data_IF_403678481735
#
_entry.id   IF_403678481735
#
_cell.length_a   1.000
_cell.length_b   1.000
_cell.length_c   1.000
_cell.angle_alpha   90.00
_cell.angle_beta   90.00
_cell.angle_gamma   90.00
#
_symmetry.space_group_name_H-M   'P 1'
#
loop_
_entity.id
_entity.type
_entity.pdbx_description
1 polymer ?
#
# COMPACT_ATOMS: atom_id res chain seq x y z
N UNK A 1 -11.13 -6.80 -4.10
CA UNK A 1 -12.38 -5.72 -3.56
C UNK A 1 -12.58 -5.69 -2.13
N UNK A 2 -11.76 -6.62 -1.72
CA UNK A 2 -11.66 -6.55 0.11
C UNK A 2 -11.05 -5.53 0.74
N UNK A 3 -10.04 -5.18 -0.22
CA UNK A 3 -8.68 -3.47 0.54
C UNK A 3 -9.57 -2.46 1.22
N UNK A 4 -10.58 -2.16 0.23
CA UNK A 4 -11.55 -0.54 0.14
C UNK A 4 -12.52 -0.61 1.60
N UNK A 5 -12.79 -2.43 1.85
CA UNK A 5 -13.89 -2.76 2.68
C UNK A 5 -13.36 -2.22 4.58
N UNK A 6 -12.06 -2.52 4.67
CA UNK A 6 -10.76 -2.20 6.31
C UNK A 6 -10.73 -0.65 6.03
N UNK A 7 -10.46 0.01 4.85
CA UNK A 7 -10.45 1.35 5.00
C UNK A 7 -11.49 1.96 5.21
N UNK A 8 -12.56 1.51 4.96
CA UNK A 8 -13.77 2.26 4.99
C UNK A 8 -14.75 1.80 6.57
N UNK A 9 -14.10 0.68 7.08
CA UNK A 9 -14.55 0.46 8.39
C UNK A 9 -13.43 1.14 9.32
N UNK A 10 -12.36 1.07 8.93
CA UNK A 10 -11.64 2.30 9.73
C UNK A 10 -11.73 3.65 9.74
N UNK A 11 -11.97 4.26 8.64
CA UNK A 11 -12.72 5.51 8.54
C UNK A 11 -13.83 5.86 9.44
N UNK A 12 -15.11 4.69 9.56
CA UNK A 12 -15.88 4.79 10.06
C UNK A 12 -15.99 5.01 11.41
N UNK A 13 -14.85 4.16 12.05
CA UNK A 13 -14.29 4.15 13.28
C UNK A 13 -14.08 5.28 14.05
N UNK A 14 -13.04 5.98 13.08
CA UNK A 14 -11.85 6.79 13.37
C UNK A 14 -13.48 8.26 13.40
N UNK A 15 -14.23 8.30 11.96
CA UNK A 15 -14.85 9.39 12.28
C UNK A 15 -15.97 9.57 13.74
N UNK A 16 -16.65 8.30 14.17
CA UNK A 16 -17.44 8.30 15.40
C UNK A 16 -16.63 8.65 16.85
N UNK A 17 -15.53 8.06 17.14
CA UNK A 17 -14.67 8.45 17.93
C UNK A 17 -14.53 10.19 18.06
N UNK A 18 -13.81 10.21 16.86
CA UNK A 18 -13.81 11.61 16.69
C UNK A 18 -15.04 12.90 16.50
N UNK A 19 -16.47 12.49 16.41
CA UNK A 19 -17.74 13.19 16.11
C UNK A 19 -17.70 12.88 18.05
N UNK A 20 -17.53 11.98 18.83
CA UNK A 20 -18.56 12.03 20.02
C UNK A 20 -17.35 12.67 20.77
N UNK A 21 -15.94 13.55 20.47
CA UNK A 21 -14.51 13.70 21.84
C UNK A 21 -15.07 15.20 21.33
N UNK A 22 -15.69 16.05 19.87
CA UNK A 22 -15.77 17.21 20.09
C UNK A 22 -17.33 18.10 20.45
N UNK A 23 -18.74 16.92 20.58
CA UNK A 23 -19.78 17.63 20.96
C UNK A 23 -19.98 18.55 22.62
N UNK A 24 -18.86 18.26 23.07
CA UNK A 24 -19.16 18.95 24.71
C UNK A 24 -18.15 20.02 24.52
N UNK A 25 -16.81 19.96 23.21
CA UNK A 25 -15.96 21.26 23.28
C UNK A 25 -17.12 22.40 22.79
N UNK A 26 -17.64 22.27 21.35
CA UNK A 26 -18.62 22.94 20.91
C UNK A 26 -19.73 23.69 21.55
N UNK A 27 -20.67 22.35 22.60
CA UNK A 27 -21.47 23.55 23.60
C UNK A 27 -20.89 24.39 24.35
N UNK A 28 -19.22 24.38 24.83
CA UNK A 28 -19.47 25.23 25.50
C UNK A 28 -18.16 26.19 24.92
N UNK A 29 -17.46 26.70 23.83
CA UNK A 29 -17.20 27.06 23.09
C UNK A 29 -18.26 28.22 22.68
N UNK A 30 -19.69 27.80 22.02
CA UNK A 30 -20.46 28.40 21.57
C UNK A 30 -21.11 29.35 22.88
N UNK A 31 -21.58 28.90 24.00
CA UNK A 31 -22.16 29.72 25.51
C UNK A 31 -21.32 30.97 25.92
N UNK A 32 -19.49 30.61 25.37
CA UNK A 32 -18.60 31.07 25.99
C UNK A 32 -18.82 32.33 25.26
N UNK A 33 -18.88 32.13 23.59
CA UNK A 33 -19.00 33.25 22.53
C UNK A 33 -20.00 33.97 22.76
N UNK A 34 -21.09 33.78 23.07
CA UNK A 34 -22.44 34.28 22.99
C UNK A 34 -22.21 35.08 24.43
N UNK A 35 -21.79 34.84 25.53
CA UNK A 35 -21.28 35.73 26.81
C UNK A 35 -20.72 36.77 26.86
N UNK A 36 -19.46 36.63 25.39
CA UNK A 36 -18.57 37.77 25.14
C UNK A 36 -19.45 38.37 24.08
N UNK A 37 -20.04 38.28 23.36
CA UNK A 37 -20.31 39.09 22.76
C UNK A 37 -21.49 40.19 22.76
N UNK A 38 -22.18 39.11 24.01
CA UNK A 38 -23.40 40.22 24.62
C UNK A 38 -22.83 41.23 25.41
N UNK A 39 -21.35 41.01 26.22
CA UNK A 39 -20.45 42.01 26.87
C UNK A 39 -19.79 43.31 25.53
N UNK A 40 -19.41 42.58 24.86
CA UNK A 40 -18.76 43.75 23.91
C UNK A 40 -19.59 44.59 23.39
N UNK A 41 -21.00 44.32 23.49
CA UNK A 41 -22.22 45.17 22.54
C UNK A 41 -22.35 46.50 23.82
N UNK A 42 -22.03 46.35 24.66
CA UNK A 42 -22.01 47.34 25.74
C UNK A 42 -21.40 48.47 25.85
N UNK A 43 -20.32 48.29 24.87
CA UNK A 43 -19.11 49.35 24.83
C UNK A 43 -18.34 49.64 23.56
N UNK A 44 -19.25 50.50 22.72
CA UNK A 44 -19.00 51.07 21.52
C UNK A 44 -19.51 52.72 21.57
N UNK A 45 -19.01 53.97 21.66
CA UNK A 45 -18.65 54.82 21.54
C UNK A 45 -17.16 55.18 20.82
N UNK A 46 -17.35 55.86 19.54
CA UNK A 46 -16.16 55.72 18.35
C UNK A 46 -14.80 56.01 18.33
N UNK A 47 -13.88 55.29 17.70
CA UNK A 47 -12.99 55.57 16.51
C UNK A 47 -12.16 56.78 17.05
N UNK A 48 -10.67 56.49 16.69
CA UNK A 48 -10.30 57.39 15.81
C UNK A 48 -8.54 57.77 16.52
N UNK A 49 -8.24 58.07 17.78
CA UNK A 49 -7.35 58.73 18.16
C UNK A 49 -6.11 58.14 19.48
N UNK A 50 -6.00 57.00 19.45
CA UNK A 50 -4.86 56.37 20.13
C UNK A 50 -3.91 54.85 19.79
N UNK A 51 -3.97 55.02 18.34
CA UNK A 51 -3.21 54.24 17.49
C UNK A 51 -1.31 53.87 17.86
N UNK A 52 -1.18 55.07 18.64
CA UNK A 52 -0.07 55.02 18.58
C UNK A 52 0.89 55.20 20.08
N UNK A 53 -0.27 55.24 21.08
CA UNK A 53 0.37 55.15 22.91
C UNK A 53 0.18 53.43 23.42
N UNK A 54 -0.68 52.84 22.48
CA UNK A 54 -0.89 51.48 23.03
C UNK A 54 0.36 50.19 22.24
N UNK A 55 1.45 50.94 21.70
CA UNK A 55 1.48 49.82 20.95
C UNK A 55 3.05 49.18 21.85
N UNK A 56 3.39 49.53 23.07
CA UNK A 56 4.35 49.12 23.89
C UNK A 56 3.65 48.06 24.71
N UNK A 57 2.22 48.07 25.45
CA UNK A 57 1.81 47.17 26.76
C UNK A 57 0.94 46.31 26.35
N UNK A 58 0.49 45.81 24.81
CA UNK A 58 0.01 44.60 23.97
C UNK A 58 0.30 44.11 23.52
N UNK A 59 1.75 43.87 23.18
CA UNK A 59 2.55 42.83 22.51
C UNK A 59 2.41 41.32 23.80
N UNK A 60 3.19 41.74 24.88
CA UNK A 60 3.03 40.65 26.01
C UNK A 60 2.00 40.01 26.35
N UNK A 61 0.74 40.47 26.47
CA UNK A 61 -0.94 39.77 26.57
C UNK A 61 -1.44 39.37 25.18
N UNK A 62 -0.97 39.86 24.15
CA UNK A 62 -1.38 39.45 22.85
C UNK A 62 -0.19 37.92 22.74
N UNK A 63 0.90 38.30 23.24
CA UNK A 63 1.49 36.91 22.99
C UNK A 63 1.06 36.05 23.76
N UNK A 64 1.14 35.94 25.13
CA UNK A 64 0.46 35.08 26.33
C UNK A 64 -0.85 34.78 25.88
N UNK A 65 -1.90 35.16 25.28
CA UNK A 65 -2.59 35.15 24.81
C UNK A 65 -3.33 33.89 23.48
N UNK A 66 -1.92 34.49 22.68
CA UNK A 66 -2.12 33.39 21.48
C UNK A 66 -1.31 32.23 21.94
N UNK A 67 -0.11 32.29 22.69
CA UNK A 67 0.54 30.65 23.28
C UNK A 67 -0.29 30.20 24.15
N UNK A 68 -1.17 30.49 25.10
CA UNK A 68 -2.12 29.45 25.59
C UNK A 68 -2.94 28.69 24.43
N UNK A 69 -3.37 29.71 23.36
CA UNK A 69 -4.41 28.93 22.35
C UNK A 69 -3.18 28.04 21.51
N UNK A 70 -2.21 27.89 21.54
CA UNK A 70 -1.58 27.46 20.55
C UNK A 70 -0.99 26.14 21.27
N UNK A 71 -0.79 26.40 22.65
CA UNK A 71 -0.22 25.38 23.76
C UNK A 71 -1.39 24.01 23.61
N UNK A 72 -2.62 24.68 24.11
CA UNK A 72 -3.83 23.82 24.26
C UNK A 72 -4.26 22.87 23.39
N UNK A 73 -4.01 23.64 21.45
CA UNK A 73 -3.97 22.94 20.42
C UNK A 73 -2.68 22.20 20.03
N UNK A 74 -1.89 22.34 20.77
CA UNK A 74 -0.33 21.23 20.42
C UNK A 74 -0.70 19.95 21.52
N UNK A 75 -1.41 20.39 22.87
CA UNK A 75 -1.14 19.57 23.55
C UNK A 75 -2.47 18.19 23.51
N UNK A 76 -4.03 18.85 22.75
CA UNK A 76 -4.80 18.56 21.86
C UNK A 76 -4.72 16.94 21.36
N UNK A 77 -3.37 17.86 20.19
CA UNK A 77 -2.91 17.01 19.07
C UNK A 77 -2.23 15.87 19.15
N UNK A 78 -1.25 16.33 20.38
CA UNK A 78 -0.17 15.28 21.00
C UNK A 78 -0.99 14.16 21.43
N UNK A 79 -1.93 14.42 22.48
CA UNK A 79 -2.97 13.54 22.84
C UNK A 79 -3.55 12.77 22.44
N UNK A 80 -4.04 13.24 20.79
CA UNK A 80 -4.97 11.89 19.89
C UNK A 80 -4.11 11.30 19.51
N UNK A 81 -2.61 11.88 19.29
CA UNK A 81 -1.43 11.24 18.29
C UNK A 81 -0.48 10.08 19.44
N UNK A 82 -0.84 10.03 20.80
CA UNK A 82 -0.64 9.60 21.76
C UNK A 82 -1.80 8.15 21.90
N UNK A 83 -2.79 8.30 21.90
CA UNK A 83 -3.73 7.60 21.78
C UNK A 83 -4.11 6.48 20.88
N UNK A 84 -3.95 7.38 19.67
CA UNK A 84 -3.71 6.79 18.21
C UNK A 84 -2.89 5.64 17.95
N UNK A 85 -1.43 6.10 18.76
CA UNK A 85 -0.39 5.24 18.48
C UNK A 85 -0.05 4.14 19.38
N UNK A 86 -1.00 4.22 20.60
CA UNK A 86 -1.15 3.16 21.96
C UNK A 86 -2.51 1.87 21.07
N UNK A 87 -3.46 2.72 21.12
CA UNK A 87 -4.64 1.73 21.23
C UNK A 87 -4.83 1.32 19.91
N UNK A 88 -4.48 1.69 18.33
CA UNK A 88 -4.93 0.80 17.55
C UNK A 88 -3.30 1.22 16.76
N UNK A 89 -1.89 0.68 16.83
CA UNK A 89 -0.99 0.85 15.97
C UNK A 89 -1.16 0.23 14.64
N UNK A 90 -1.40 0.96 13.31
CA UNK A 90 -1.05 0.66 12.23
C UNK A 90 0.11 0.33 11.69
N UNK A 91 0.24 -1.08 11.15
CA UNK A 91 1.95 -1.72 10.89
C UNK A 91 2.07 -1.47 9.43
N UNK A 92 2.63 -0.60 8.75
CA UNK A 92 2.82 -0.73 7.62
C UNK A 92 3.60 -1.99 7.40
N UNK A 93 4.47 -2.23 7.95
CA UNK A 93 5.48 -3.25 7.72
C UNK A 93 5.16 -4.64 7.29
N UNK A 94 3.84 -4.88 8.18
CA UNK A 94 3.07 -6.29 7.52
C UNK A 94 2.12 -5.74 6.89
N UNK A 95 1.61 -4.59 6.23
CA UNK A 95 0.90 -4.36 5.43
C UNK A 95 1.77 -4.84 3.77
N UNK A 96 3.13 -4.02 3.84
CA UNK A 96 4.09 -4.45 2.79
C UNK A 96 4.16 -5.49 2.53
N UNK A 97 4.34 -6.47 3.69
CA UNK A 97 4.74 -7.72 3.37
C UNK A 97 3.33 -8.58 2.48
N UNK A 98 2.04 -8.54 2.81
CA UNK A 98 0.88 -9.04 2.90
C UNK A 98 1.31 -8.64 0.99
N UNK A 99 1.38 -7.35 1.54
CA UNK A 99 1.24 -6.95 -0.15
C UNK A 99 2.40 -7.68 -1.16
N UNK A 100 3.63 -7.73 -1.01
CA UNK A 100 4.34 -8.64 -1.71
C UNK A 100 4.21 -9.89 -1.85
N UNK A 101 3.77 -10.57 -0.91
CA UNK A 101 2.94 -12.22 -1.10
C UNK A 101 2.22 -11.84 -2.59
N UNK A 102 1.18 -11.15 -1.90
CA UNK A 102 -0.02 -11.41 -3.28
C UNK A 102 0.32 -10.72 -4.41
N UNK A 103 1.09 -9.82 -4.50
CA UNK A 103 1.65 -9.69 -5.79
C UNK A 103 2.45 -10.56 -6.76
N UNK A 104 3.11 -11.50 -5.99
CA UNK A 104 3.87 -12.62 -6.24
C UNK A 104 2.58 -13.91 -7.23
N UNK A 105 1.70 -14.43 -6.10
CA UNK A 105 0.54 -15.09 -6.88
C UNK A 105 -0.09 -13.88 -7.75
N UNK A 106 -0.46 -12.68 -8.01
CA UNK A 106 -1.11 -12.48 -9.17
C UNK A 106 -0.28 -12.50 -10.30
N UNK A 107 1.23 -12.24 -9.94
CA UNK A 107 2.26 -12.42 -11.37
C UNK A 107 1.79 -14.06 -12.07
N UNK A 108 1.71 -15.27 -10.88
CA UNK A 108 1.81 -16.37 -11.10
C UNK A 108 0.25 -16.74 -11.73
N UNK A 109 -0.59 -16.48 -11.10
CA UNK A 109 -2.00 -16.54 -11.91
C UNK A 109 -2.07 -15.79 -13.17
N UNK A 110 -1.54 -14.21 -13.61
CA UNK A 110 -1.44 -13.75 -14.56
C UNK A 110 -1.17 -14.63 -15.69
N UNK A 111 0.37 -15.09 -14.67
CA UNK A 111 1.35 -15.69 -16.70
C UNK A 111 0.84 -17.26 -16.60
N UNK A 112 0.09 -18.24 -15.64
CA UNK A 112 -0.62 -19.16 -16.04
C UNK A 112 -1.73 -19.08 -16.80
N UNK A 113 -2.41 -17.42 -16.13
CA UNK A 113 -4.09 -17.36 -17.05
C UNK A 113 -3.36 -16.91 -19.10
N UNK A 114 -2.84 -16.12 -19.17
CA UNK A 114 -1.97 -15.74 -19.87
C UNK A 114 -1.47 -16.84 -21.45
N UNK A 115 -0.52 -17.44 -21.17
CA UNK A 115 -0.10 -18.95 -21.38
C UNK A 115 -0.72 -19.90 -21.79
N UNK A 116 -2.03 -19.87 -20.82
CA UNK A 116 -3.06 -20.98 -20.84
C UNK A 116 -3.86 -20.71 -21.80
N UNK A 117 -4.36 -19.56 -21.89
CA UNK A 117 -5.37 -18.87 -23.00
C UNK A 117 -5.21 -18.89 -24.43
N UNK A 118 -3.87 -18.27 -24.63
CA UNK A 118 -3.36 -18.45 -25.68
C UNK A 118 -3.24 -19.93 -26.37
N UNK A 119 -2.79 -20.84 -25.68
CA UNK A 119 -2.76 -21.99 -26.38
C UNK A 119 -3.94 -23.17 -26.04
N UNK A 120 -5.12 -22.84 -25.39
CA UNK A 120 -6.19 -22.98 -25.67
C UNK A 120 -6.70 -23.53 -26.91
N UNK A 121 -7.52 -24.49 -27.27
CA UNK A 121 -8.37 -24.98 -28.18
C UNK A 121 -9.68 -24.55 -28.38
N UNK A 122 -10.21 -24.12 -29.59
CA UNK A 122 -11.19 -23.18 -30.13
C UNK A 122 -12.35 -23.69 -29.42
N UNK A 123 -12.47 -25.06 -29.13
CA UNK A 123 -13.84 -26.52 -28.99
C UNK A 123 -13.93 -25.93 -27.66
N UNK A 124 -13.19 -25.49 -26.41
CA UNK A 124 -13.55 -25.37 -24.70
C UNK A 124 -13.97 -23.93 -24.59
N UNK A 125 -14.37 -23.19 -25.02
CA UNK A 125 -14.89 -21.62 -24.79
C UNK A 125 -16.37 -22.18 -24.31
N UNK A 126 -16.81 -22.73 -22.86
CA UNK A 126 -18.16 -22.86 -22.35
C UNK A 126 -17.67 -23.07 -21.12
N UNK A 127 -18.07 -21.94 -20.40
CA UNK A 127 -18.49 -21.90 -19.00
C UNK A 127 -17.94 -21.64 -17.82
N UNK A 128 -18.12 -20.19 -17.34
CA UNK A 128 -18.26 -19.74 -15.84
C UNK A 128 -16.94 -20.32 -14.94
N UNK A 129 -16.21 -19.46 -14.55
CA UNK A 129 -16.20 -18.96 -13.40
C UNK A 129 -15.06 -17.47 -13.96
N UNK A 130 -15.51 -16.62 -12.93
CA UNK A 130 -14.75 -15.25 -12.57
C UNK A 130 -14.16 -14.66 -13.85
N UNK A 131 -15.03 -13.74 -14.34
CA UNK A 131 -14.08 -13.22 -15.55
C UNK A 131 -12.80 -13.30 -15.71
N UNK A 132 -12.57 -14.10 -16.67
CA UNK A 132 -10.81 -14.94 -17.08
C UNK A 132 -9.87 -13.32 -17.23
N UNK A 133 -10.27 -12.38 -17.92
CA UNK A 133 -10.10 -11.53 -18.59
C UNK A 133 -8.76 -10.49 -16.33
N UNK A 134 -9.61 -10.45 -15.24
CA UNK A 134 -9.72 -10.15 -14.13
C UNK A 134 -8.22 -11.39 -13.70
N UNK A 135 -8.17 -12.08 -14.13
CA UNK A 135 -7.39 -13.23 -13.23
C UNK A 135 -5.98 -12.87 -14.05
N UNK A 136 -6.09 -12.95 -15.51
CA UNK A 136 -4.96 -12.63 -16.45
C UNK A 136 -3.92 -10.75 -16.28
N UNK A 137 -5.16 -9.80 -15.92
CA UNK A 137 -4.58 -8.70 -15.69
C UNK A 137 -3.83 -8.43 -13.97
N UNK A 138 -4.04 -9.53 -13.85
CA UNK A 138 -3.24 -9.40 -12.07
C UNK A 138 -1.83 -8.40 -11.92
N UNK A 139 -1.11 -9.12 -13.28
CA UNK A 139 -0.08 -8.04 -13.06
C UNK A 139 -0.21 -6.82 -12.95
N UNK A 140 -1.17 -5.73 -13.53
CA UNK A 140 -1.39 -4.43 -13.43
C UNK A 140 -1.59 -4.08 -12.10
N UNK A 141 -2.13 -4.78 -10.95
CA UNK A 141 -1.68 -4.62 -9.72
C UNK A 141 -0.56 -4.13 -9.44
N UNK A 142 0.64 -5.34 -9.52
CA UNK A 142 1.77 -5.17 -9.19
C UNK A 142 2.43 -3.85 -10.21
N UNK A 143 1.91 -3.29 -11.26
CA UNK A 143 2.60 -2.59 -11.89
C UNK A 143 2.17 -1.01 -11.02
N UNK A 144 1.10 -1.13 -10.59
CA UNK A 144 0.39 0.38 -9.87
C UNK A 144 0.81 0.44 -8.33
N UNK A 145 1.27 -1.34 -7.54
CA UNK A 145 1.80 -1.46 -6.50
C UNK A 145 2.69 -0.24 -5.99
N UNK A 146 3.81 0.17 -6.89
CA UNK A 146 5.10 0.34 -6.79
C UNK A 146 5.52 1.77 -5.78
N UNK A 147 4.33 2.79 -6.25
CA UNK A 147 4.19 3.78 -5.11
C UNK A 147 3.82 3.82 -3.80
N UNK A 148 2.84 2.80 -3.26
CA UNK A 148 2.66 2.40 -2.24
C UNK A 148 3.20 1.38 -1.53
N UNK A 149 4.15 0.95 -2.47
CA UNK A 149 5.56 0.10 -1.60
C UNK A 149 6.12 1.26 -0.77
N UNK A 150 6.81 2.19 -1.94
CA UNK A 150 7.95 3.08 -1.18
C UNK A 150 7.42 3.55 -0.45
N UNK A 151 5.73 3.98 -0.04
CA UNK A 151 5.32 4.89 1.40
C UNK A 151 5.30 4.02 2.41
N UNK A 152 5.09 2.73 2.25
CA UNK A 152 4.93 1.44 3.25
C UNK A 152 6.23 1.40 3.69
N UNK A 153 7.51 1.14 2.68
CA UNK A 153 8.56 0.78 3.54
C UNK A 153 9.28 1.85 4.33
N UNK A 154 9.04 3.39 3.52
CA UNK A 154 9.29 4.39 4.35
C UNK A 154 8.58 4.47 5.68
N UNK A 155 7.39 4.41 6.09
CA UNK A 155 7.04 4.09 7.16
C UNK A 155 7.26 3.01 8.22
N UNK A 156 7.42 1.94 7.07
CA UNK A 156 7.85 0.67 7.82
C UNK A 156 9.39 0.80 8.94
N UNK A 157 10.10 1.75 8.15
CA UNK A 157 11.31 2.03 8.27
C UNK A 157 11.69 2.88 10.20
N UNK A 158 10.21 3.21 10.50
CA UNK A 158 9.84 3.82 11.91
C UNK A 158 9.44 3.30 12.81
N UNK A 159 8.58 2.28 12.64
CA UNK A 159 8.02 1.39 13.68
C UNK A 159 8.89 0.88 14.42
N UNK A 160 8.56 0.69 15.32
CA UNK A 160 9.22 -0.17 17.28
C UNK A 160 9.15 -1.87 16.09
N UNK A 161 9.92 -2.53 16.87
CA UNK A 161 9.53 -4.00 16.48
C UNK A 161 8.54 -4.46 17.35
N UNK A 162 7.90 -5.27 16.33
CA UNK A 162 6.42 -5.73 16.73
C UNK A 162 6.32 -7.23 15.89
N UNK A 163 5.15 -7.94 16.43
CA UNK A 163 4.71 -9.04 15.97
C UNK A 163 5.94 -10.19 15.38
N UNK A 164 6.10 -10.14 14.24
CA UNK A 164 7.24 -10.35 13.46
C UNK A 164 8.49 -10.07 12.70
N UNK A 165 8.26 -8.70 13.02
CA UNK A 165 8.74 -7.79 12.47
C UNK A 165 9.99 -7.20 13.80
N UNK A 166 11.12 -7.68 13.86
CA UNK A 166 12.31 -7.44 14.75
C UNK A 166 12.73 -5.92 14.24
N UNK A 167 13.78 -4.99 15.40
CA UNK A 167 14.27 -3.51 15.04
C UNK A 167 15.29 -3.73 13.89
N UNK A 168 15.05 -2.86 12.66
CA UNK A 168 16.26 -2.50 12.08
C UNK A 168 16.20 -3.69 10.99
N UNK A 169 14.72 -4.49 10.99
CA UNK A 169 13.85 -5.03 9.71
C UNK A 169 14.43 -4.35 8.51
N UNK A 170 15.36 -5.50 7.33
CA UNK A 170 15.07 -5.00 5.77
C UNK A 170 14.45 -4.65 4.84
N UNK A 171 13.47 -3.56 4.84
CA UNK A 171 12.41 -2.88 4.26
C UNK A 171 13.36 -2.33 3.15
N UNK A 172 14.16 -2.26 2.52
CA UNK A 172 14.85 -2.23 1.35
C UNK A 172 15.12 -2.99 0.23
N UNK A 173 15.14 -4.12 1.25
CA UNK A 173 15.41 -5.50 0.45
C UNK A 173 13.67 -5.88 -0.27
N UNK A 174 12.79 -5.62 0.86
CA UNK A 174 11.00 -5.71 -0.42
C UNK A 174 11.22 -4.36 -1.41
N UNK A 175 11.64 -3.31 -1.45
CA UNK A 175 11.74 -2.46 -2.61
C UNK A 175 12.71 -3.04 -3.69
N UNK A 176 13.55 -3.85 -3.35
CA UNK A 176 14.41 -4.64 -4.49
C UNK A 176 13.19 -5.67 -4.99
N UNK A 177 12.77 -6.27 -4.38
CA UNK A 177 11.96 -7.18 -4.62
C UNK A 177 10.86 -6.83 -5.27
N UNK A 178 10.46 -5.76 -5.29
CA UNK A 178 9.13 -4.89 -5.74
C UNK A 178 9.46 -4.58 -6.94
N UNK A 179 10.98 -3.72 -7.25
CA UNK A 179 10.96 -3.24 -8.36
C UNK A 179 11.74 -4.94 -9.20
N UNK A 180 12.14 -5.92 -9.21
CA UNK A 180 11.55 -7.44 -9.62
C UNK A 180 10.46 -7.54 -10.15
N UNK A 181 10.03 -7.68 -9.52
CA UNK A 181 8.24 -8.05 -9.83
C UNK A 181 7.93 -7.12 -10.50
N UNK A 182 8.00 -5.66 -10.59
CA UNK A 182 7.75 -5.13 -11.52
C UNK A 182 8.34 -5.59 -13.12
N UNK A 183 9.25 -5.50 -13.52
CA UNK A 183 9.68 -6.22 -14.17
C UNK A 183 9.27 -7.39 -15.02
N UNK A 184 9.05 -8.75 -14.22
CA UNK A 184 8.02 -9.38 -14.51
C UNK A 184 6.59 -9.23 -14.51
N UNK A 185 6.13 -8.02 -14.23
CA UNK A 185 4.63 -7.95 -14.79
C UNK A 185 5.10 -7.06 -15.88
N UNK A 186 5.92 -6.64 -16.34
CA UNK A 186 6.11 -6.11 -17.82
C UNK A 186 6.18 -6.79 -18.57
N UNK A 187 6.62 -7.81 -18.52
CA UNK A 187 7.39 -9.39 -19.26
C UNK A 187 5.96 -9.39 -19.88
N UNK A 188 4.89 -9.81 -18.50
CA UNK A 188 3.77 -10.48 -18.39
C UNK A 188 2.89 -9.46 -19.16
N UNK A 189 3.17 -8.32 -19.07
CA UNK A 189 2.56 -7.20 -20.19
C UNK A 189 2.48 -7.40 -21.42
N UNK A 190 3.91 -7.25 -21.78
CA UNK A 190 3.73 -7.41 -23.15
C UNK A 190 3.54 -8.48 -23.79
N UNK A 191 3.69 -9.59 -23.13
CA UNK A 191 3.36 -11.07 -24.05
C UNK A 191 1.78 -11.16 -23.74
N UNK A 192 1.10 -10.50 -22.57
CA UNK A 192 -0.32 -10.29 -22.90
C UNK A 192 -0.69 -9.44 -24.43
N UNK A 193 0.23 -8.49 -24.95
CA UNK A 193 -0.29 -7.19 -26.08
C UNK A 193 0.31 -8.26 -26.78
N UNK A 194 1.25 -9.47 -27.17
CA UNK A 194 1.65 -10.55 -28.17
C UNK A 194 0.39 -11.14 -28.56
N UNK A 195 -0.31 -11.63 -27.29
CA UNK A 195 -1.64 -13.05 -27.14
C UNK A 195 -2.59 -12.21 -28.05
N UNK A 196 -2.69 -11.26 -27.48
CA UNK A 196 -4.22 -10.45 -28.55
C UNK A 196 -3.74 -9.45 -29.82
N UNK A 197 -2.23 -9.29 -30.05
CA UNK A 197 -2.05 -8.97 -31.40
C UNK A 197 -2.63 -9.33 -32.83
N UNK A 198 -3.17 -9.00 -33.52
CA UNK A 198 -3.45 -9.72 -34.82
C UNK A 198 -1.82 -10.64 -35.90
N UNK A 199 -1.09 -10.74 -35.07
CA UNK A 199 0.21 -10.68 -35.75
C UNK A 199 0.59 -12.36 -35.25
N UNK A 200 -0.61 -13.44 -35.19
CA UNK A 200 -0.22 -14.73 -34.69
C UNK A 200 1.25 -15.03 -35.47
N UNK A 201 1.38 -15.94 -34.75
CA UNK A 201 2.91 -17.11 -34.98
C UNK A 201 2.13 -17.80 -35.86
N UNK A 202 2.53 -18.64 -37.15
CA UNK A 202 1.67 -19.63 -37.98
C UNK A 202 1.78 -20.78 -36.88
N UNK A 203 0.37 -21.34 -37.23
CA UNK A 203 -0.56 -22.79 -36.84
C UNK A 203 0.67 -23.81 -36.25
N UNK A 204 1.40 -24.23 -37.49
CA UNK A 204 2.56 -25.20 -37.16
C UNK A 204 3.54 -25.02 -36.30
N UNK A 205 4.12 -23.51 -35.84
CA UNK A 205 4.95 -23.30 -35.06
C UNK A 205 4.06 -23.22 -33.63
N UNK A 206 3.08 -22.78 -33.45
CA UNK A 206 2.15 -22.65 -32.67
C UNK A 206 2.01 -23.59 -31.74
N UNK A 207 1.95 -24.79 -33.01
CA UNK A 207 1.78 -26.33 -32.28
C UNK A 207 3.08 -27.04 -31.68
N UNK A 208 3.95 -26.57 -32.47
CA UNK A 208 5.33 -27.14 -32.10
C UNK A 208 5.78 -26.39 -30.52
N UNK A 209 5.85 -25.46 -30.44
CA UNK A 209 6.37 -24.08 -29.18
C UNK A 209 5.49 -24.70 -28.20
N UNK A 210 3.85 -24.73 -28.19
CA UNK A 210 2.79 -24.78 -27.52
C UNK A 210 3.09 -26.03 -26.04
N UNK A 211 4.09 -27.25 -25.98
CA UNK A 211 4.35 -28.20 -25.07
C UNK A 211 5.50 -27.12 -24.33
N UNK A 212 6.68 -26.73 -24.49
CA UNK A 212 7.68 -25.72 -24.43
C UNK A 212 7.40 -24.80 -23.68
N UNK A 213 6.23 -23.50 -24.01
CA UNK A 213 5.91 -22.84 -23.98
C UNK A 213 4.71 -22.95 -22.54
N UNK A 214 4.20 -23.94 -22.23
CA UNK A 214 2.89 -24.06 -21.26
C UNK A 214 4.13 -24.74 -20.31
N UNK A 215 4.63 -25.58 -20.35
CA UNK A 215 5.86 -26.50 -19.62
C UNK A 215 6.71 -24.82 -18.61
N UNK A 216 7.31 -23.99 -19.59
CA UNK A 216 7.93 -22.95 -18.86
C UNK A 216 7.35 -21.88 -18.07
N UNK A 217 6.40 -22.20 -18.85
CA UNK A 217 4.95 -20.80 -18.17
C UNK A 217 4.45 -21.16 -16.39
N UNK A 218 4.53 -22.41 -16.83
CA UNK A 218 3.99 -23.71 -15.60
C UNK A 218 4.87 -23.63 -14.48
N UNK A 219 6.14 -23.89 -14.60
CA UNK A 219 7.38 -23.53 -13.82
C UNK A 219 7.48 -22.11 -13.28
N UNK A 220 7.37 -21.26 -14.11
CA UNK A 220 8.24 -19.64 -13.92
C UNK A 220 6.69 -19.59 -12.80
N UNK A 221 5.23 -19.96 -13.05
CA UNK A 221 4.50 -19.74 -12.10
C UNK A 221 4.53 -20.57 -10.63
N UNK A 222 4.61 -21.58 -11.24
CA UNK A 222 4.89 -22.17 -9.61
C UNK A 222 6.46 -21.58 -8.39
N UNK A 223 7.34 -21.43 -9.58
CA UNK A 223 8.23 -20.77 -8.88
C UNK A 223 7.82 -19.49 -8.27
N UNK A 224 7.19 -18.64 -8.93
CA UNK A 224 6.82 -17.27 -7.81
C UNK A 224 5.44 -17.87 -7.06
N UNK A 225 4.71 -19.06 -7.12
CA UNK A 225 3.58 -19.48 -5.71
C UNK A 225 4.60 -19.82 -4.92
N UNK A 226 5.66 -20.34 -4.72
CA UNK A 226 6.72 -21.34 -3.88
C UNK A 226 7.18 -19.93 -3.36
N UNK A 227 7.71 -18.88 -3.79
CA UNK A 227 8.41 -17.96 -2.97
C UNK A 227 7.32 -17.00 -2.77
N UNK A 228 6.02 -17.05 -2.70
CA UNK A 228 4.97 -16.38 -1.76
C UNK A 228 4.69 -17.45 -1.11
N UNK A 229 4.83 -18.72 -1.17
CA UNK A 229 4.64 -19.48 -0.15
C UNK A 229 6.45 -19.62 1.22
N UNK A 230 7.45 -19.28 0.48
CA UNK A 230 8.41 -19.32 1.20
C UNK A 230 8.28 -17.63 2.13
N UNK A 231 7.99 -16.45 1.41
CA UNK A 231 7.84 -15.49 2.17
C UNK A 231 6.82 -15.52 3.20
N UNK A 232 5.61 -15.96 3.23
CA UNK A 232 4.51 -16.83 4.67
C UNK A 232 5.20 -17.48 5.38
N UNK A 233 5.95 -18.64 5.32
CA UNK A 233 6.08 -19.70 5.68
C UNK A 233 7.77 -19.12 7.03
N UNK A 234 8.67 -18.28 6.38
CA UNK A 234 9.21 -17.57 7.34
C UNK A 234 8.79 -16.69 8.10
N UNK A 235 7.75 -16.20 7.83
CA UNK A 235 7.51 -14.95 9.44
C UNK A 235 6.89 -15.62 10.13
N UNK A 236 6.27 -17.14 9.99
CA UNK A 236 5.58 -18.02 10.61
C UNK A 236 6.38 -18.88 11.84
N UNK A 237 7.79 -19.16 11.25
CA UNK A 237 8.52 -19.54 12.16
C UNK A 237 9.93 -19.33 12.68
N UNK A 238 10.08 -17.77 13.00
CA UNK A 238 10.80 -16.77 13.52
C UNK A 238 10.54 -16.72 15.17
N UNK A 239 9.67 -17.22 15.93
CA UNK A 239 9.79 -17.42 17.41
C UNK A 239 11.01 -17.14 18.10
N UNK A 240 11.94 -17.42 17.72
CA UNK A 240 13.31 -17.58 18.33
C UNK A 240 14.64 -17.12 17.99
N UNK A 241 14.64 -16.64 16.52
CA UNK A 241 16.36 -16.03 16.50
C UNK A 241 16.25 -14.82 15.69
N UNK A 242 17.15 -14.03 16.34
CA UNK A 242 17.44 -12.43 16.32
C UNK A 242 18.21 -12.19 15.06
N UNK A 243 19.09 -13.14 14.53
CA UNK A 243 19.15 -12.90 12.73
C UNK A 243 18.40 -13.11 11.85
N UNK A 244 18.02 -11.92 11.22
CA UNK A 244 17.80 -11.26 10.26
C UNK A 244 18.01 -12.32 8.87
N UNK A 245 16.93 -12.87 7.90
CA UNK A 245 16.99 -13.66 7.37
C UNK A 245 17.38 -13.36 5.74
N UNK A 246 18.70 -11.88 5.92
CA UNK A 246 19.03 -11.34 4.85
C UNK A 246 19.38 -12.18 3.33
N UNK A 247 20.03 -13.90 3.75
CA UNK A 247 20.10 -14.46 2.30
C UNK A 247 18.96 -14.81 2.16
N UNK A 248 18.05 -15.09 2.45
CA UNK A 248 16.44 -15.39 2.09
C UNK A 248 16.06 -14.41 0.72
N UNK A 249 15.90 -13.08 1.74
CA UNK A 249 15.83 -12.00 0.72
C UNK A 249 16.32 -11.68 -0.77
N UNK A 250 17.72 -12.06 -0.44
CA UNK A 250 18.47 -12.05 -1.66
C UNK A 250 17.97 -13.63 -2.77
N UNK A 251 17.94 -14.71 -1.88
CA UNK A 251 17.50 -15.87 -2.85
C UNK A 251 16.10 -15.17 -3.43
N UNK A 252 14.77 -14.67 -2.41
CA UNK A 252 13.89 -14.36 -3.80
C UNK A 252 13.97 -12.89 -4.38
N UNK A 253 15.24 -12.55 -4.45
CA UNK A 253 15.29 -11.43 -5.43
C UNK A 253 16.02 -12.01 -6.98
N UNK A 254 17.45 -13.26 -6.37
CA UNK A 254 17.69 -13.53 -7.07
C UNK A 254 16.89 -14.83 -8.30
N UNK A 255 16.07 -15.31 -7.42
CA UNK A 255 14.77 -16.26 -8.02
C UNK A 255 13.77 -14.98 -8.89
N UNK A 256 13.37 -14.16 -8.38
CA UNK A 256 12.59 -13.20 -9.43
C UNK A 256 13.43 -12.65 -10.33
N UNK A 257 14.13 -12.90 -10.32
CA UNK A 257 15.43 -11.93 -11.62
C UNK A 257 15.29 -12.93 -12.47
N UNK A 258 15.28 -14.52 -12.60
CA UNK A 258 15.62 -15.44 -13.14
C UNK A 258 13.93 -16.01 -14.04
N UNK A 259 12.73 -15.74 -13.15
CA UNK A 259 11.55 -15.60 -13.96
C UNK A 259 11.54 -14.44 -14.77
N UNK A 260 11.77 -13.98 -14.51
CA UNK A 260 12.13 -12.51 -15.89
C UNK A 260 12.42 -12.59 -17.08
N UNK A 261 13.84 -13.19 -16.58
CA UNK A 261 14.40 -13.40 -17.69
C UNK A 261 13.67 -15.05 -18.78
N UNK A 262 12.71 -16.08 -17.90
CA UNK A 262 12.13 -16.83 -18.35
C UNK A 262 10.73 -16.33 -19.21
N UNK A 263 10.15 -15.23 -18.63
CA UNK A 263 9.29 -14.62 -19.22
C UNK A 263 9.66 -13.87 -20.75
N UNK A 264 10.71 -13.27 -20.39
CA UNK A 264 10.98 -12.93 -21.61
C UNK A 264 11.73 -13.78 -22.57
N UNK A 265 11.79 -14.92 -22.34
CA UNK A 265 11.87 -16.15 -23.39
C UNK A 265 10.82 -16.36 -23.67
N UNK A 266 9.61 -16.63 -22.94
CA UNK A 266 8.10 -16.95 -23.56
C UNK A 266 7.68 -16.08 -24.54
N UNK A 267 7.90 -14.79 -24.35
CA UNK A 267 7.42 -13.77 -25.07
C UNK A 267 8.48 -13.82 -26.47
N UNK A 268 9.94 -13.98 -26.30
CA UNK A 268 10.37 -14.23 -27.99
C UNK A 268 9.72 -15.84 -28.66
N UNK A 269 8.88 -16.40 -27.50
CA UNK A 269 8.60 -17.97 -28.37
C UNK A 269 7.76 -17.64 -29.18
N UNK A 270 6.33 -16.21 -28.66
CA UNK A 270 5.08 -16.13 -29.16
C UNK A 270 5.34 -14.73 -29.92
N UNK A 271 6.12 -14.33 -30.35
CA UNK A 271 6.65 -12.92 -31.20
C UNK A 271 7.12 -12.93 -32.67
#
# INVERSE_FOLDING_TARGET
METYGYIGLIDNKVKTLIQLSWVPIYTNTKHLIEVETNNKMKTLIPQSQSLVTISGYRMDKLFEMAYDRLSTITIGTSLCIFITMVFCPIWAGSGLHDLIVCNLEKLADSLDGCVGEYFKDDKTKLGNKEDPSKRMQGYKCVLNSKATEEVMANLARWELAHGRFHFRHPWKQYLKIGTSMCKCAYCIEVLNSCINSKIQVPDYLKKHLSGVCMVLSTNSSEVLKELANLARWELAHDRFNFRHPWKQYLKIGTSMRKCAYCIEALKSCIN
#
